data_IF_866909396962
#
_entry.id   IF_866909396962
#
_cell.length_a   1.000
_cell.length_b   1.000
_cell.length_c   1.000
_cell.angle_alpha   90.00
_cell.angle_beta   90.00
_cell.angle_gamma   90.00
#
_symmetry.space_group_name_H-M   'P 1'
#
loop_
_entity.id
_entity.type
_entity.pdbx_description
1 polymer ?
#
# COMPACT_ATOMS: atom_id res chain seq x y z
N UNK A 1 7.87 18.08 13.01
CA UNK A 1 8.42 17.56 13.94
C UNK A 1 8.82 16.48 13.85
N UNK A 2 10.13 16.05 14.69
CA UNK A 2 11.31 14.79 15.01
C UNK A 2 10.51 13.57 15.08
N UNK A 3 9.03 13.30 15.06
CA UNK A 3 7.97 12.29 15.28
C UNK A 3 8.33 12.06 13.96
N UNK A 4 7.28 12.75 13.18
CA UNK A 4 7.03 12.93 11.17
C UNK A 4 8.36 12.35 10.93
N UNK A 5 9.61 12.92 10.61
CA UNK A 5 10.60 12.36 9.86
C UNK A 5 11.12 11.27 10.20
N UNK A 6 10.54 10.42 12.10
CA UNK A 6 10.95 8.77 12.20
C UNK A 6 9.94 7.78 11.51
N UNK A 7 8.45 8.69 11.65
CA UNK A 7 7.64 7.66 10.96
C UNK A 7 7.93 7.56 8.97
N UNK A 8 8.42 9.07 8.64
CA UNK A 8 8.84 8.31 7.34
C UNK A 8 9.84 7.55 6.99
N UNK A 9 11.32 7.40 7.66
CA UNK A 9 12.17 6.87 7.44
C UNK A 9 11.65 5.46 7.81
N UNK A 10 10.65 4.86 8.48
CA UNK A 10 9.80 3.85 8.94
C UNK A 10 9.38 2.87 7.59
N UNK A 11 8.52 3.73 7.04
CA UNK A 11 7.83 3.76 5.82
C UNK A 11 8.78 3.12 4.55
N UNK A 12 9.67 4.17 4.54
CA UNK A 12 11.01 4.71 3.83
C UNK A 12 11.65 3.30 3.46
N UNK A 13 11.70 2.81 4.37
CA UNK A 13 13.17 1.37 4.70
C UNK A 13 11.88 0.35 4.60
N UNK A 14 10.61 0.12 4.85
CA UNK A 14 9.68 -1.02 4.39
C UNK A 14 9.56 -0.76 2.86
N UNK A 15 9.38 0.18 2.18
CA UNK A 15 9.44 0.38 0.93
C UNK A 15 10.21 0.10 -0.10
N UNK A 16 11.87 -0.02 0.62
CA UNK A 16 12.98 -0.23 -0.21
C UNK A 16 12.78 -2.42 0.02
N UNK A 17 12.73 -2.51 0.94
CA UNK A 17 12.26 -4.27 0.84
C UNK A 17 11.19 -4.60 0.08
N UNK A 18 10.41 -3.98 0.16
CA UNK A 18 8.73 -4.25 -1.09
C UNK A 18 9.58 -4.28 -2.55
N UNK A 19 10.08 -2.78 -2.43
CA UNK A 19 10.91 -2.96 -3.87
C UNK A 19 11.70 -3.87 -4.36
N UNK A 20 12.52 -4.63 -3.84
CA UNK A 20 13.81 -5.66 -3.72
C UNK A 20 12.75 -6.66 -3.87
N UNK A 21 11.06 -7.13 -3.13
CA UNK A 21 10.86 -8.35 -3.34
C UNK A 21 9.62 -8.14 -4.72
N UNK A 22 9.74 -6.91 -4.98
CA UNK A 22 8.72 -6.41 -6.43
C UNK A 22 9.41 -7.02 -7.79
N UNK A 23 11.33 -7.47 -7.20
CA UNK A 23 11.76 -7.64 -8.43
C UNK A 23 11.04 -9.10 -9.35
N UNK A 24 10.72 -10.14 -7.94
CA UNK A 24 10.17 -11.54 -8.58
C UNK A 24 9.18 -11.58 -7.98
N UNK A 25 7.80 -10.63 -6.88
CA UNK A 25 7.09 -11.03 -7.14
C UNK A 25 5.67 -9.79 -7.52
N UNK A 26 4.37 -9.95 -7.79
CA UNK A 26 4.03 -8.98 -8.34
C UNK A 26 3.48 -8.65 -6.91
N UNK A 27 3.66 -9.20 -5.46
CA UNK A 27 2.87 -8.69 -4.56
C UNK A 27 3.89 -7.88 -3.70
N UNK A 28 5.36 -7.79 -4.38
CA UNK A 28 6.15 -6.42 -3.86
C UNK A 28 5.65 -5.34 -4.21
N UNK A 29 5.17 -5.79 -5.43
CA UNK A 29 4.88 -3.92 -5.83
C UNK A 29 3.55 -3.62 -5.36
N UNK A 30 2.54 -4.50 -5.17
CA UNK A 30 1.29 -4.35 -4.39
C UNK A 30 1.64 -3.80 -3.10
N UNK A 31 2.22 -4.34 -2.52
CA UNK A 31 2.97 -3.78 -1.12
C UNK A 31 3.33 -2.47 -0.96
N UNK A 32 4.39 -1.90 -1.96
CA UNK A 32 5.55 -0.77 -2.36
C UNK A 32 4.24 0.76 -2.29
N UNK A 33 3.37 0.12 -3.46
CA UNK A 33 2.29 1.18 -3.66
C UNK A 33 0.96 1.30 -2.66
N UNK A 34 1.13 0.24 -1.33
CA UNK A 34 0.25 0.67 -0.31
C UNK A 34 1.12 1.63 0.55
N UNK A 35 2.65 1.38 0.59
CA UNK A 35 3.17 2.15 1.05
C UNK A 35 3.68 3.95 0.43
N UNK A 36 3.58 3.25 -0.79
CA UNK A 36 3.42 4.93 -1.12
C UNK A 36 2.27 5.90 -0.78
N UNK A 37 1.52 5.07 -1.25
CA UNK A 37 0.09 5.90 -0.88
C UNK A 37 -0.30 6.28 0.60
N UNK A 38 0.36 5.15 1.74
CA UNK A 38 0.60 5.91 3.05
C UNK A 38 1.65 6.95 3.16
N UNK A 39 2.81 6.70 2.58
CA UNK A 39 3.40 7.97 2.75
C UNK A 39 2.91 9.40 2.00
N UNK A 40 2.16 9.36 0.98
CA UNK A 40 1.85 10.12 0.22
C UNK A 40 0.44 11.53 1.02
N UNK A 41 -0.24 10.39 2.04
CA UNK A 41 -1.32 10.65 2.80
C UNK A 41 -0.28 11.10 4.52
N UNK A 42 0.33 10.95 4.56
CA UNK A 42 1.34 11.27 5.31
C UNK A 42 1.89 13.19 5.29
N UNK A 43 2.36 12.65 3.90
CA UNK A 43 3.06 14.09 3.18
C UNK A 43 2.59 15.12 3.16
N UNK A 44 1.78 15.05 2.19
CA UNK A 44 0.43 15.47 1.52
C UNK A 44 -0.67 16.21 2.39
N UNK A 45 -1.15 15.05 3.14
CA UNK A 45 -2.59 14.63 3.74
C UNK A 45 -3.76 14.19 2.98
N UNK A 46 -4.64 13.88 3.42
CA UNK A 46 -5.98 13.58 2.78
C UNK A 46 -6.29 13.97 1.63
N UNK A 47 -6.10 14.95 1.36
CA UNK A 47 -6.49 16.40 0.58
C UNK A 47 -6.00 16.38 -0.87
N UNK A 48 -4.94 15.40 -0.81
CA UNK A 48 -4.48 15.77 -1.98
C UNK A 48 -4.83 15.03 -3.26
N UNK A 49 -5.28 15.77 -4.49
CA UNK A 49 -5.76 15.51 -5.18
C UNK A 49 -6.33 13.89 -6.25
N UNK A 50 -5.09 13.35 -5.78
CA UNK A 50 -4.59 12.13 -6.71
C UNK A 50 -4.91 10.88 -5.31
N UNK A 51 -5.43 10.94 -4.10
CA UNK A 51 -5.30 10.17 -3.07
C UNK A 51 -6.66 9.24 -3.82
N UNK A 52 -7.86 9.79 -4.20
CA UNK A 52 -8.90 8.86 -4.38
C UNK A 52 -8.78 7.93 -5.71
N UNK A 53 -8.19 8.51 -6.47
CA UNK A 53 -7.56 8.05 -7.38
C UNK A 53 -6.54 6.59 -7.12
N UNK A 54 -5.75 7.01 -6.13
CA UNK A 54 -4.43 6.07 -5.84
C UNK A 54 -5.33 4.77 -5.29
N UNK A 55 -6.16 5.19 -4.00
CA UNK A 55 -7.22 4.04 -3.30
C UNK A 55 -7.63 3.08 -4.43
N UNK A 56 -8.26 3.68 -5.48
CA UNK A 56 -9.11 2.86 -6.89
C UNK A 56 -7.87 2.26 -7.44
N UNK A 57 -7.07 2.78 -7.46
CA UNK A 57 -6.08 1.81 -8.66
C UNK A 57 -5.49 0.80 -7.56
N UNK A 58 -5.03 0.96 -6.26
CA UNK A 58 -4.49 -0.04 -5.85
C UNK A 58 -5.53 -1.47 -4.99
N UNK A 59 -6.62 -0.71 -5.00
CA UNK A 59 -7.83 -2.30 -5.06
C UNK A 59 -7.91 -2.79 -6.12
N UNK A 60 -7.89 -2.06 -7.72
CA UNK A 60 -8.15 -2.59 -8.92
C UNK A 60 -6.75 -3.77 -9.15
N UNK A 61 -5.33 -3.08 -8.42
CA UNK A 61 -3.95 -4.14 -9.07
C UNK A 61 -4.19 -4.94 -8.22
N UNK A 62 -4.35 -4.96 -6.58
CA UNK A 62 -4.72 -6.02 -5.42
C UNK A 62 -5.87 -7.06 -5.97
N UNK A 63 -6.93 -6.75 -6.70
CA UNK A 63 -7.98 -7.61 -7.12
C UNK A 63 -7.10 -8.90 -8.59
N UNK A 64 -6.53 -7.53 -9.26
CA UNK A 64 -5.65 -8.08 -10.51
C UNK A 64 -4.95 -8.91 -9.89
N UNK A 65 -3.82 -8.91 -9.38
CA UNK A 65 -2.75 -9.65 -8.78
C UNK A 65 -3.57 -11.58 -7.78
N UNK A 66 -4.50 -10.66 -7.40
CA UNK A 66 -5.43 -11.93 -6.43
C UNK A 66 -5.82 -12.98 -7.57
N UNK A 67 -6.05 -12.37 -8.74
CA UNK A 67 -7.20 -13.42 -9.44
C UNK A 67 -5.98 -14.33 -10.00
N UNK A 68 -4.58 -13.57 -10.69
CA UNK A 68 -3.47 -14.52 -11.26
C UNK A 68 -2.92 -15.58 -10.64
N UNK A 69 -2.54 -15.37 -8.63
CA UNK A 69 -2.11 -16.13 -8.12
C UNK A 69 -2.61 -17.08 -7.78
N UNK A 70 -1.71 -17.93 -8.16
CA UNK A 70 -2.36 -19.41 -7.42
C UNK A 70 -2.18 -19.88 -6.32
N UNK A 71 -1.11 -19.39 -5.79
CA UNK A 71 -0.56 -19.38 -4.06
C UNK A 71 -1.37 -17.95 -3.29
N UNK A 72 -2.85 -17.66 -3.27
CA UNK A 72 -3.41 -16.70 -2.64
C UNK A 72 -3.66 -17.34 -1.58
N UNK A 73 -3.91 -18.28 -1.02
CA UNK A 73 -4.46 -19.02 0.06
C UNK A 73 -2.72 -19.04 0.79
N UNK A 74 -1.99 -19.07 0.45
CA UNK A 74 -0.81 -18.55 1.44
C UNK A 74 -0.91 -17.82 2.43
N UNK A 75 -0.44 -18.12 4.14
CA UNK A 75 -0.94 -17.22 5.07
C UNK A 75 -0.02 -16.30 4.96
N UNK A 76 1.05 -16.03 4.59
CA UNK A 76 1.78 -14.66 4.13
C UNK A 76 1.09 -13.87 3.22
N UNK A 77 0.95 -14.67 1.61
CA UNK A 77 0.14 -14.02 0.35
C UNK A 77 -1.10 -13.11 1.24
N UNK A 78 -1.69 -13.92 2.14
CA UNK A 78 -3.08 -13.49 2.21
C UNK A 78 -3.32 -12.51 2.75
N UNK A 79 -2.01 -12.45 3.79
CA UNK A 79 -1.83 -11.59 4.96
C UNK A 79 -0.97 -9.91 4.08
N UNK A 80 -0.34 -10.02 2.98
CA UNK A 80 -0.13 -8.59 2.30
C UNK A 80 -1.58 -8.54 1.26
N UNK A 81 -2.28 -9.26 0.84
CA UNK A 81 -3.62 -9.00 0.68
C UNK A 81 -4.32 -8.16 1.52
N UNK A 82 -4.84 -8.60 3.08
CA UNK A 82 -5.29 -8.17 3.56
C UNK A 82 -4.59 -6.87 4.32
N UNK A 83 -3.09 -6.99 4.23
CA UNK A 83 -3.14 -5.41 4.59
C UNK A 83 -2.78 -3.75 3.57
N UNK A 84 -2.98 -4.58 2.35
CA UNK A 84 -3.16 -3.71 0.92
C UNK A 84 -4.03 -3.28 1.36
N UNK A 85 -5.35 -3.91 2.00
CA UNK A 85 -6.83 -4.02 1.98
C UNK A 85 -7.06 -2.87 3.08
N UNK A 86 -6.30 -3.22 3.78
CA UNK A 86 -6.59 -2.84 4.87
C UNK A 86 -6.35 -0.78 4.76
N UNK A 87 -5.00 -0.59 4.40
CA UNK A 87 -4.94 0.85 4.01
C UNK A 87 -5.47 1.30 3.08
N UNK A 88 -6.05 0.33 2.36
CA UNK A 88 -6.92 1.70 1.08
C UNK A 88 -8.25 1.44 1.73
N UNK A 89 -8.97 0.74 2.49
CA UNK A 89 -10.06 1.69 3.38
C UNK A 89 -9.83 1.94 4.46
N UNK A 90 -8.92 2.47 5.23
CA UNK A 90 -9.06 3.22 6.25
C UNK A 90 -8.46 4.36 5.70
N UNK A 91 -7.28 4.98 4.15
CA UNK A 91 -7.61 6.26 3.60
C UNK A 91 -8.93 6.78 3.22
N UNK A 92 -9.57 5.74 2.26
CA UNK A 92 -10.84 5.78 2.19
C UNK A 92 -11.98 6.49 2.98
N UNK A 93 -11.82 5.62 3.99
CA UNK A 93 -12.83 6.16 4.93
C UNK A 93 -12.47 7.67 5.65
N UNK A 94 -11.02 8.00 5.94
CA UNK A 94 -10.48 9.55 6.34
C UNK A 94 -11.13 10.37 5.30
N UNK A 95 -11.36 10.06 3.65
CA UNK A 95 -11.55 11.01 2.84
C UNK A 95 -13.15 11.07 2.53
N UNK A 96 -13.59 10.23 2.98
CA UNK A 96 -15.09 10.45 3.19
C UNK A 96 -15.53 11.07 4.40
N UNK A 97 -15.06 11.04 5.39
CA UNK A 97 -15.29 12.31 6.25
C UNK A 97 -15.15 13.81 6.35
#
# INVERSE_FOLDING_TARGET
>A
SGVQLRRMDDIENWRRKAYSLSRSDRLGHLVMKSLDLAQTVQRDGTRAEDIPWQVKSLARDRASIMRDDQRRNDPVRSLMYGMSATIGSMIESIIER
#
